data_IF_740376461296
#
_entry.id   IF_740376461296
#
_cell.length_a   1.000
_cell.length_b   1.000
_cell.length_c   1.000
_cell.angle_alpha   90.00
_cell.angle_beta   90.00
_cell.angle_gamma   90.00
#
_symmetry.space_group_name_H-M   'P 1'
#
loop_
_entity.id
_entity.type
_entity.pdbx_description
1 polymer ?
#
# COMPACT_ATOMS: atom_id res chain seq x y z
N UNK A 1 34.49 67.69 -15.43
CA UNK A 1 34.34 66.16 -15.79
C UNK A 1 33.78 65.17 -14.63
N UNK A 2 33.23 64.94 -14.47
CA UNK A 2 32.03 64.11 -13.57
C UNK A 2 32.46 62.48 -13.48
N UNK A 3 32.92 61.55 -13.16
CA UNK A 3 33.49 60.22 -13.19
C UNK A 3 32.36 58.93 -13.46
N UNK A 4 30.36 59.31 -13.72
CA UNK A 4 29.96 58.71 -13.85
C UNK A 4 29.43 58.46 -15.61
N UNK A 5 29.82 59.53 -16.25
CA UNK A 5 29.23 58.96 -17.72
C UNK A 5 29.92 58.10 -18.96
N UNK A 6 30.52 57.03 -18.21
CA UNK A 6 31.27 56.47 -19.27
C UNK A 6 30.56 54.44 -19.30
N UNK A 7 29.35 54.49 -18.41
CA UNK A 7 28.84 52.92 -18.54
C UNK A 7 27.27 53.48 -18.76
N UNK A 8 26.59 54.20 -19.74
CA UNK A 8 25.13 53.66 -19.97
C UNK A 8 25.65 53.33 -21.63
N UNK A 9 24.78 52.06 -21.92
CA UNK A 9 24.48 51.57 -23.24
C UNK A 9 23.80 52.41 -23.81
N UNK A 10 23.75 52.92 -25.06
CA UNK A 10 23.63 53.55 -26.22
C UNK A 10 22.36 52.79 -26.75
N UNK A 11 21.12 53.29 -26.46
CA UNK A 11 19.92 53.05 -27.55
C UNK A 11 18.89 52.61 -26.72
N UNK A 12 18.07 53.29 -25.80
CA UNK A 12 17.02 53.82 -25.09
C UNK A 12 16.47 54.73 -24.98
N UNK A 13 15.49 55.24 -25.80
CA UNK A 13 14.89 56.89 -25.32
C UNK A 13 14.06 56.52 -24.24
N UNK A 14 14.32 57.74 -22.62
CA UNK A 14 13.76 58.06 -21.72
C UNK A 14 12.38 57.84 -22.01
N UNK A 15 11.18 56.89 -21.19
CA UNK A 15 10.04 56.62 -20.95
C UNK A 15 9.86 57.64 -20.14
N UNK A 16 8.78 58.37 -20.24
CA UNK A 16 8.45 59.28 -18.84
C UNK A 16 7.14 58.47 -18.36
N UNK A 17 7.68 57.55 -17.23
CA UNK A 17 6.76 57.05 -16.34
C UNK A 17 5.80 58.02 -15.10
N UNK A 18 4.93 57.90 -15.42
CA UNK A 18 3.90 58.57 -15.53
C UNK A 18 3.77 58.34 -13.43
N UNK A 19 3.81 58.51 -12.65
CA UNK A 19 3.90 58.21 -11.24
C UNK A 19 2.25 58.45 -10.62
N UNK A 20 1.29 57.72 -11.26
CA UNK A 20 0.11 57.44 -10.58
C UNK A 20 -0.12 57.22 -9.01
N UNK A 21 -0.89 58.15 -8.43
CA UNK A 21 -0.63 57.57 -6.67
C UNK A 21 -1.54 56.23 -6.43
N UNK A 22 -0.83 54.79 -6.70
CA UNK A 22 -1.51 54.13 -6.62
C UNK A 22 -1.90 53.66 -4.87
N UNK A 23 -0.91 54.04 -4.20
CA UNK A 23 -1.34 54.61 -2.47
C UNK A 23 -2.84 54.72 -2.32
N UNK A 24 -3.06 55.60 -2.95
CA UNK A 24 -4.47 56.47 -2.60
C UNK A 24 -5.86 55.87 -3.42
N UNK A 25 -5.50 55.18 -4.33
CA UNK A 25 -6.64 54.79 -4.85
C UNK A 25 -6.71 52.97 -4.38
N UNK A 26 -5.77 52.23 -3.65
CA UNK A 26 -5.51 50.93 -2.94
C UNK A 26 -6.41 51.09 -1.53
N UNK A 27 -6.05 52.23 -0.80
CA UNK A 27 -6.79 52.60 0.55
C UNK A 27 -7.80 53.14 0.31
N UNK A 28 -8.82 54.01 -0.42
CA UNK A 28 -9.84 53.73 -1.01
C UNK A 28 -10.73 52.26 -0.96
N UNK A 29 -10.22 51.52 -1.92
CA UNK A 29 -10.84 50.18 -1.98
C UNK A 29 -10.58 49.16 -0.97
N UNK A 30 -9.95 49.37 -0.13
CA UNK A 30 -10.22 48.80 1.35
C UNK A 30 -10.97 49.01 2.03
N UNK A 31 -10.66 50.72 1.96
CA UNK A 31 -12.44 51.05 2.75
C UNK A 31 -13.10 50.87 2.62
N UNK A 32 -13.85 50.78 1.45
CA UNK A 32 -14.88 50.16 0.87
C UNK A 32 -15.53 48.27 1.36
N UNK A 33 -14.37 47.76 0.93
CA UNK A 33 -14.40 46.63 1.69
C UNK A 33 -15.08 46.73 2.94
N UNK A 34 -13.67 47.09 3.94
CA UNK A 34 -14.21 46.79 5.40
C UNK A 34 -15.49 47.09 5.50
N UNK A 35 -15.54 48.43 4.90
CA UNK A 35 -17.23 48.77 5.55
C UNK A 35 -18.17 48.42 5.22
N UNK A 36 -18.39 47.68 3.72
CA UNK A 36 -19.26 46.57 3.07
C UNK A 36 -19.22 45.03 3.94
N UNK A 37 -18.30 44.67 4.69
CA UNK A 37 -18.52 43.98 5.63
C UNK A 37 -19.13 43.54 6.78
N UNK A 38 -18.51 45.04 7.40
CA UNK A 38 -19.19 44.96 8.79
C UNK A 38 -20.66 45.68 8.69
N UNK A 39 -21.44 46.55 7.56
CA UNK A 39 -22.56 46.56 7.42
C UNK A 39 -23.21 45.10 7.25
N UNK A 40 -22.59 44.14 6.72
CA UNK A 40 -23.11 42.63 6.46
C UNK A 40 -23.19 41.98 7.96
N UNK A 41 -21.84 41.90 8.47
CA UNK A 41 -22.30 41.55 10.27
C UNK A 41 -22.86 41.90 11.10
N UNK A 42 -23.47 43.49 11.06
CA UNK A 42 -24.01 44.23 11.14
C UNK A 42 -25.84 43.99 11.05
N UNK A 43 -26.22 43.31 10.06
CA UNK A 43 -27.12 43.23 9.50
C UNK A 43 -27.98 41.86 9.23
N UNK A 44 -26.60 40.62 9.22
CA UNK A 44 -27.74 39.18 8.55
C UNK A 44 -27.02 38.57 10.21
N UNK A 45 -28.25 38.64 10.88
CA UNK A 45 -28.02 38.02 12.54
C UNK A 45 -28.47 36.15 12.18
N UNK A 46 -27.71 35.64 11.24
CA UNK A 46 -27.69 34.55 10.89
C UNK A 46 -26.52 34.18 10.45
N UNK A 47 -25.16 33.91 10.79
CA UNK A 47 -24.09 33.29 10.20
C UNK A 47 -23.92 31.86 9.50
N UNK A 48 -25.21 31.19 10.13
CA UNK A 48 -25.08 29.82 9.58
C UNK A 48 -26.25 29.10 9.20
N UNK A 49 -26.62 30.06 7.93
CA UNK A 49 -28.14 29.67 7.43
C UNK A 49 -28.26 28.35 7.48
N UNK A 50 -29.28 27.56 8.19
CA UNK A 50 -30.90 26.37 8.20
C UNK A 50 -30.25 25.25 7.91
N UNK A 51 -29.57 24.54 8.69
CA UNK A 51 -29.00 23.53 8.80
C UNK A 51 -30.55 22.91 9.71
N UNK A 52 -31.53 21.72 8.90
CA UNK A 52 -32.48 21.37 9.66
C UNK A 52 -32.22 20.47 11.03
N UNK A 53 -32.03 20.84 11.81
CA UNK A 53 -31.94 21.01 12.96
C UNK A 53 -33.06 19.78 13.84
N UNK A 54 -34.36 18.64 13.55
CA UNK A 54 -34.90 17.74 14.28
C UNK A 54 -34.61 17.26 15.85
N UNK A 55 -35.29 18.04 16.75
CA UNK A 55 -35.10 17.78 17.89
C UNK A 55 -36.38 17.02 18.41
N UNK A 56 -36.15 15.45 18.77
CA UNK A 56 -37.53 14.63 19.22
C UNK A 56 -37.40 14.72 20.59
N UNK A 57 -38.45 15.47 21.13
CA UNK A 57 -39.08 15.15 22.18
C UNK A 57 -39.21 13.44 22.57
N UNK A 58 -38.15 12.98 23.72
CA UNK A 58 -37.85 11.91 24.49
C UNK A 58 -39.21 11.76 25.64
N UNK A 59 -40.36 11.96 25.49
CA UNK A 59 -41.67 11.55 26.88
C UNK A 59 -42.69 10.49 26.10
N UNK A 60 -41.80 9.64 25.96
CA UNK A 60 -43.17 8.24 26.68
C UNK A 60 -42.59 7.50 27.28
N UNK A 61 -43.41 8.15 28.58
CA UNK A 61 -42.98 6.54 29.88
C UNK A 61 -44.25 5.91 29.28
N UNK A 62 -43.94 4.64 28.64
CA UNK A 62 -44.87 3.25 28.28
C UNK A 62 -44.71 2.77 29.63
N UNK A 63 -46.41 3.36 30.42
CA UNK A 63 -46.94 2.39 31.25
C UNK A 63 -47.08 1.27 31.18
N UNK A 64 -46.49 0.15 31.53
CA UNK A 64 -46.86 -1.08 31.58
C UNK A 64 -45.96 -2.10 31.45
N UNK A 65 -44.62 -2.09 32.09
CA UNK A 65 -43.55 -3.18 32.25
C UNK A 65 -43.32 -3.04 34.22
N UNK A 66 -43.54 -4.22 34.68
CA UNK A 66 -43.53 -4.52 36.06
C UNK A 66 -42.13 -4.96 36.10
N UNK A 67 -41.33 -4.20 37.62
CA UNK A 67 -39.87 -4.99 37.85
C UNK A 67 -39.44 -6.28 38.14
N UNK A 68 -40.31 -7.04 37.21
CA UNK A 68 -39.63 -8.56 37.20
C UNK A 68 -39.02 -9.34 36.06
N UNK A 69 -38.32 -8.38 35.18
CA UNK A 69 -37.92 -8.65 33.87
C UNK A 69 -36.91 -8.06 33.24
N UNK A 70 -36.31 -7.25 34.40
CA UNK A 70 -34.64 -6.99 34.33
C UNK A 70 -33.65 -8.12 34.89
N UNK A 71 -33.21 -8.88 34.52
CA UNK A 71 -32.25 -9.65 34.48
C UNK A 71 -30.86 -9.50 34.02
N UNK A 72 -30.11 -8.81 35.15
CA UNK A 72 -28.48 -8.21 34.82
C UNK A 72 -27.99 -9.42 34.14
N UNK A 73 -27.65 -9.61 32.89
CA UNK A 73 -26.92 -10.88 32.61
C UNK A 73 -25.56 -10.32 32.86
N UNK A 74 -25.01 -10.75 33.95
CA UNK A 74 -23.21 -10.91 34.13
C UNK A 74 -22.76 -11.56 33.08
N UNK A 75 -22.00 -10.98 31.71
CA UNK A 75 -21.42 -11.60 31.01
C UNK A 75 -20.12 -12.38 32.09
N UNK A 76 -20.30 -13.64 32.60
CA UNK A 76 -19.68 -14.88 32.54
C UNK A 76 -18.32 -15.29 31.70
N UNK A 77 -17.76 -15.37 31.28
CA UNK A 77 -17.20 -15.99 30.00
C UNK A 77 -17.65 -17.72 30.67
N UNK A 78 -18.29 -18.16 29.50
CA UNK A 78 -18.61 -19.58 29.21
C UNK A 78 -18.84 -20.04 28.26
N UNK A 79 -17.41 -20.98 28.00
CA UNK A 79 -17.06 -21.70 26.98
C UNK A 79 -18.23 -23.14 26.40
N UNK A 80 -18.84 -22.85 25.57
CA UNK A 80 -20.17 -24.04 25.23
C UNK A 80 -21.07 -23.28 24.12
N UNK A 81 -20.44 -23.98 23.03
CA UNK A 81 -21.57 -24.32 21.48
C UNK A 81 -22.86 -23.79 21.66
N UNK A 82 -23.09 -22.75 20.68
CA UNK A 82 -24.36 -22.81 19.96
C UNK A 82 -24.62 -21.33 19.65
N UNK A 83 -23.85 -21.11 18.65
CA UNK A 83 -24.27 -20.03 17.67
C UNK A 83 -24.79 -20.25 16.49
N UNK A 84 -26.27 -20.23 16.26
CA UNK A 84 -26.84 -20.91 15.25
C UNK A 84 -26.82 -20.49 13.77
N UNK A 85 -26.70 -20.79 12.88
CA UNK A 85 -26.34 -20.91 11.32
C UNK A 85 -26.61 -19.91 10.15
N UNK A 86 -27.20 -18.63 10.97
CA UNK A 86 -27.07 -17.54 10.42
C UNK A 86 -26.07 -16.21 11.17
N UNK A 87 -24.77 -16.22 11.98
CA UNK A 87 -23.70 -15.61 12.39
C UNK A 87 -22.59 -15.73 11.65
N UNK A 88 -22.93 -16.81 9.98
CA UNK A 88 -21.77 -16.43 9.49
C UNK A 88 -21.51 -14.74 8.70
N UNK A 89 -20.91 -14.65 8.43
CA UNK A 89 -20.92 -13.62 7.17
C UNK A 89 -20.36 -14.51 6.25
N UNK A 90 -21.78 -14.67 5.24
CA UNK A 90 -22.44 -14.68 3.70
C UNK A 90 -21.34 -14.16 2.66
N UNK A 91 -20.28 -13.98 3.24
CA UNK A 91 -19.29 -12.99 1.83
C UNK A 91 -18.00 -13.46 1.50
N UNK A 92 -17.95 -14.97 1.80
CA UNK A 92 -16.70 -15.97 1.24
C UNK A 92 -16.44 -16.24 0.39
N UNK A 93 -17.87 -16.18 -0.58
CA UNK A 93 -18.09 -16.86 -1.70
C UNK A 93 -16.64 -16.48 -3.33
N UNK A 94 -16.10 -14.82 -3.25
CA UNK A 94 -15.56 -14.71 -4.44
C UNK A 94 -14.28 -13.89 -3.63
N UNK A 95 -13.93 -13.66 -2.62
CA UNK A 95 -12.65 -12.62 -2.31
C UNK A 95 -11.50 -13.75 -3.06
N UNK A 96 -10.65 -12.98 -3.36
CA UNK A 96 -9.44 -13.46 -3.73
C UNK A 96 -8.13 -13.09 -3.29
N UNK A 97 -8.33 -12.28 -2.38
CA UNK A 97 -7.53 -12.00 -0.86
C UNK A 97 -6.98 -13.04 0.06
N UNK A 98 -6.85 -12.78 1.15
CA UNK A 98 -6.10 -13.92 2.11
C UNK A 98 -7.09 -14.24 3.16
N UNK A 99 -7.40 -15.58 2.84
CA UNK A 99 -8.14 -16.46 3.91
C UNK A 99 -7.50 -16.68 5.25
N UNK A 100 -7.85 -15.52 6.17
CA UNK A 100 -6.90 -16.07 7.60
C UNK A 100 -8.02 -16.96 8.11
N UNK A 101 -7.31 -18.45 7.60
CA UNK A 101 -7.62 -19.39 8.43
C UNK A 101 -7.37 -18.73 10.15
N UNK A 102 -8.62 -18.96 11.00
CA UNK A 102 -8.33 -18.84 12.62
C UNK A 102 -7.21 -20.22 12.54
N UNK A 103 -6.09 -19.80 12.88
CA UNK A 103 -5.24 -21.04 13.49
C UNK A 103 -5.32 -21.42 14.46
N UNK A 104 -6.53 -22.17 15.06
CA UNK A 104 -6.69 -23.13 16.23
C UNK A 104 -4.54 -23.09 16.81
N UNK A 105 -4.51 -22.35 17.90
CA UNK A 105 -2.72 -22.35 18.33
C UNK A 105 -2.81 -23.85 18.78
N UNK A 106 -1.37 -24.81 18.67
CA UNK A 106 -1.56 -25.87 18.96
C UNK A 106 -0.76 -25.30 20.81
N UNK A 107 -1.18 -24.27 21.51
CA UNK A 107 -0.74 -24.09 22.22
C UNK A 107 -2.22 -23.77 23.46
N UNK A 108 -2.86 -23.54 22.85
CA UNK A 108 -4.20 -23.72 23.54
C UNK A 108 -5.12 -22.01 23.91
N UNK A 109 -4.42 -21.24 23.71
CA UNK A 109 -4.76 -19.72 23.22
C UNK A 109 -5.71 -19.43 21.94
N UNK A 110 -7.20 -19.27 22.53
CA UNK A 110 -8.27 -19.08 21.56
C UNK A 110 -8.10 -18.31 20.72
N UNK A 111 -8.87 -18.05 19.50
CA UNK A 111 -8.62 -17.37 18.32
C UNK A 111 -8.79 -15.70 18.62
N UNK A 112 -8.82 -15.38 19.67
CA UNK A 112 -8.89 -13.84 19.64
C UNK A 112 -7.57 -13.32 20.31
N UNK A 113 -6.36 -13.82 20.32
CA UNK A 113 -5.25 -13.69 20.83
C UNK A 113 -4.36 -12.97 19.00
N UNK A 114 -3.94 -11.77 19.17
CA UNK A 114 -3.31 -11.15 18.10
C UNK A 114 -2.07 -12.16 17.89
N UNK A 115 -2.55 -12.54 16.54
CA UNK A 115 -0.78 -13.55 15.83
C UNK A 115 0.56 -12.85 16.15
N UNK A 116 0.68 -13.04 17.12
CA UNK A 116 2.30 -12.35 17.73
C UNK A 116 3.20 -13.51 16.97
N UNK A 117 3.88 -12.85 15.81
CA UNK A 117 4.98 -13.72 14.91
C UNK A 117 4.24 -14.23 13.72
N UNK A 118 4.59 -13.71 12.81
CA UNK A 118 5.17 -13.88 11.35
C UNK A 118 5.64 -15.48 10.98
N UNK A 119 5.18 -16.62 10.75
CA UNK A 119 6.21 -17.61 10.15
C UNK A 119 7.61 -17.63 10.08
N UNK A 120 8.53 -17.82 10.64
CA UNK A 120 10.20 -17.44 10.11
C UNK A 120 10.86 -18.49 9.68
N UNK A 121 10.48 -20.08 9.44
CA UNK A 121 10.82 -21.45 8.61
C UNK A 121 9.10 -21.63 7.80
N UNK A 122 9.78 -22.07 6.70
CA UNK A 122 8.82 -22.67 6.04
C UNK A 122 8.01 -23.48 6.35
N UNK A 123 6.57 -22.87 5.99
CA UNK A 123 5.41 -23.99 6.17
C UNK A 123 5.54 -25.40 5.25
N UNK A 124 5.88 -26.33 5.81
CA UNK A 124 5.42 -27.78 4.88
C UNK A 124 4.19 -28.20 4.27
N UNK A 125 2.94 -27.20 4.70
CA UNK A 125 1.67 -27.26 3.89
C UNK A 125 1.55 -26.70 2.33
N UNK A 126 2.46 -25.39 2.42
CA UNK A 126 2.60 -24.66 1.26
C UNK A 126 3.94 -24.19 0.72
N UNK A 127 4.86 -25.35 1.13
CA UNK A 127 6.28 -25.15 0.52
C UNK A 127 6.76 -26.55 0.30
N UNK A 128 6.96 -26.91 -0.86
CA UNK A 128 7.77 -28.35 -1.45
C UNK A 128 9.20 -28.28 -1.59
N UNK A 129 9.89 -29.33 -1.34
CA UNK A 129 11.45 -29.29 -1.81
C UNK A 129 11.75 -29.74 -3.19
N UNK A 130 12.67 -28.54 -3.86
CA UNK A 130 13.21 -29.42 -5.26
C UNK A 130 14.10 -29.24 -5.01
N UNK A 131 15.61 -29.55 -6.41
CA UNK A 131 16.58 -29.49 -6.25
C UNK A 131 16.98 -28.11 -5.74
N UNK A 132 16.48 -27.03 -6.60
CA UNK A 132 17.42 -25.50 -6.83
C UNK A 132 17.23 -24.91 -5.06
N UNK A 133 16.05 -25.58 -4.61
CA UNK A 133 15.30 -25.23 -2.96
C UNK A 133 14.08 -25.11 -2.87
N UNK A 134 13.29 -24.80 -1.61
CA UNK A 134 12.09 -24.78 -1.59
C UNK A 134 10.95 -24.14 -2.36
N UNK A 135 9.74 -24.25 -3.08
CA UNK A 135 9.06 -23.79 -3.92
C UNK A 135 7.78 -23.57 -3.41
N UNK A 136 6.98 -22.46 -3.62
CA UNK A 136 5.94 -22.14 -2.99
C UNK A 136 4.42 -23.60 -3.77
N UNK A 137 3.84 -23.90 -3.03
CA UNK A 137 2.75 -24.94 -3.52
C UNK A 137 1.56 -24.47 -2.43
N UNK A 138 0.42 -24.35 -3.43
CA UNK A 138 -0.95 -24.75 -2.97
C UNK A 138 -0.77 -26.40 -2.27
N UNK A 139 -1.15 -26.24 -0.97
CA UNK A 139 -1.59 -27.68 -0.21
C UNK A 139 -2.80 -28.34 -0.52
N UNK A 140 -3.14 -29.93 -0.48
CA UNK A 140 -4.46 -30.52 -1.03
C UNK A 140 -5.51 -29.72 -0.26
N UNK A 141 -5.28 -29.55 0.93
CA UNK A 141 -6.56 -28.72 1.33
C UNK A 141 -6.94 -27.40 1.06
N UNK A 142 -6.17 -26.62 -0.31
CA UNK A 142 -6.01 -25.49 -0.97
C UNK A 142 -5.77 -23.91 -0.05
N UNK A 143 -4.65 -24.13 0.92
CA UNK A 143 -4.51 -23.56 1.64
C UNK A 143 -3.07 -22.60 0.81
N UNK A 144 -2.94 -21.34 -0.03
CA UNK A 144 -2.27 -20.59 -0.41
C UNK A 144 -1.03 -20.32 0.49
N UNK A 145 0.41 -20.13 -0.40
CA UNK A 145 1.45 -19.37 -0.16
C UNK A 145 0.72 -17.94 0.99
N UNK A 146 0.01 -17.27 -0.14
CA UNK A 146 -0.49 -15.88 0.47
C UNK A 146 -1.83 -16.54 1.55
N UNK A 147 -2.28 -17.11 1.93
CA UNK A 147 -3.18 -17.42 3.09
C UNK A 147 -2.13 -17.42 4.43
N UNK A 148 -1.61 -18.64 4.11
CA UNK A 148 -0.24 -19.19 5.37
C UNK A 148 0.66 -17.88 5.55
N UNK A 149 1.53 -17.06 4.80
CA UNK A 149 2.31 -16.09 5.06
C UNK A 149 1.98 -14.88 4.95
N UNK A 150 0.21 -14.25 4.50
CA UNK A 150 -0.17 -12.80 4.43
C UNK A 150 -0.01 -12.36 6.00
N UNK A 151 0.01 -11.40 6.48
CA UNK A 151 0.31 -10.27 7.58
C UNK A 151 -1.20 -10.03 8.03
N UNK A 152 -1.82 -10.71 9.04
CA UNK A 152 -3.35 -10.41 9.32
C UNK A 152 -3.32 -8.76 9.54
N UNK A 153 -4.50 -8.39 9.75
CA UNK A 153 -4.64 -6.93 9.66
C UNK A 153 -5.79 -7.32 10.87
N UNK A 154 -5.87 -6.42 11.89
CA UNK A 154 -7.08 -6.14 12.74
C UNK A 154 -8.16 -5.24 12.09
N UNK A 155 -9.35 -5.88 12.04
CA UNK A 155 -10.09 -5.37 11.16
C UNK A 155 -11.20 -4.37 12.19
N UNK A 156 -10.54 -3.31 12.81
CA UNK A 156 -11.27 -2.52 13.36
C UNK A 156 -11.96 -1.68 13.10
N UNK A 157 -11.74 -1.13 11.88
CA UNK A 157 -12.06 0.07 11.04
C UNK A 157 -11.95 -0.12 9.59
N UNK A 158 -12.84 -0.59 9.23
CA UNK A 158 -13.68 -1.02 7.60
C UNK A 158 -13.69 0.30 7.27
N UNK A 159 -13.90 1.64 7.36
CA UNK A 159 -13.95 2.99 7.55
C UNK A 159 -13.17 3.79 7.01
N UNK A 160 -11.93 3.26 7.86
CA UNK A 160 -10.24 4.12 7.51
C UNK A 160 -10.21 3.83 5.69
N UNK A 161 -9.50 4.84 5.41
CA UNK A 161 -8.46 4.72 4.58
C UNK A 161 -7.45 4.48 4.57
N UNK A 162 -7.09 3.31 3.60
CA UNK A 162 -6.24 1.83 3.71
C UNK A 162 -4.55 2.57 2.87
N UNK A 163 -3.54 2.22 3.34
CA UNK A 163 -2.45 2.38 2.18
C UNK A 163 -1.71 1.66 2.49
N UNK A 164 -0.96 0.52 1.54
CA UNK A 164 -0.02 -0.07 1.46
C UNK A 164 1.25 0.59 0.79
N UNK A 165 2.32 0.43 1.65
CA UNK A 165 3.60 0.91 1.10
C UNK A 165 4.34 -0.76 1.18
N UNK A 166 5.42 -0.61 -0.22
CA UNK A 166 5.94 -1.81 -0.51
C UNK A 166 7.67 -1.23 -0.95
N UNK A 167 8.36 -1.45 0.11
CA UNK A 167 9.96 -1.21 -0.42
C UNK A 167 10.30 -2.38 -0.61
N UNK A 168 11.41 -1.87 -2.03
CA UNK A 168 12.16 -3.19 -2.42
C UNK A 168 13.61 -3.25 -3.08
N UNK A 169 14.16 -3.83 -3.88
CA UNK A 169 15.37 -4.23 -3.22
C UNK A 169 16.24 -4.59 -2.31
N UNK A 170 15.96 -5.49 -1.52
CA UNK A 170 16.15 -6.23 -0.13
C UNK A 170 17.37 -6.66 -0.76
N UNK A 171 18.04 -7.25 -0.11
CA UNK A 171 19.42 -8.13 -0.33
C UNK A 171 20.04 -7.51 -1.65
N UNK A 172 20.20 -6.45 -2.23
CA UNK A 172 21.03 -5.52 -2.98
C UNK A 172 22.38 -4.70 -2.13
N UNK A 173 21.94 -4.46 -1.05
CA UNK A 173 22.73 -3.61 -0.05
C UNK A 173 22.95 -4.39 1.14
N UNK A 174 23.31 -4.41 1.96
CA UNK A 174 22.77 -5.20 3.54
C UNK A 174 22.72 -3.86 4.75
N UNK A 175 23.32 -2.64 4.29
CA UNK A 175 23.41 -1.53 5.15
C UNK A 175 21.85 -0.99 4.86
N UNK A 176 21.56 -1.07 3.23
CA UNK A 176 20.13 -0.52 2.74
C UNK A 176 18.77 -1.39 3.58
N UNK A 177 19.45 -2.66 3.51
CA UNK A 177 18.13 -4.03 3.99
C UNK A 177 18.37 -3.69 5.09
N UNK A 178 19.29 -3.45 6.18
CA UNK A 178 18.86 -3.72 7.39
C UNK A 178 18.22 -2.59 8.31
N UNK A 179 18.22 -1.24 7.84
CA UNK A 179 17.99 0.46 7.73
C UNK A 179 16.73 -0.31 7.31
N UNK A 180 16.19 -0.53 6.25
CA UNK A 180 14.64 -0.39 5.88
C UNK A 180 14.08 -1.61 7.64
N UNK A 181 14.76 -2.68 7.24
CA UNK A 181 13.92 -3.56 8.51
C UNK A 181 14.22 -3.06 9.96
N UNK A 182 14.59 -2.47 10.63
CA UNK A 182 14.74 -1.50 11.42
C UNK A 182 13.92 -0.39 12.05
N UNK A 183 14.03 0.00 10.88
CA UNK A 183 13.31 1.83 11.21
C UNK A 183 12.43 1.38 10.47
N UNK A 184 11.31 1.26 9.72
CA UNK A 184 10.00 0.97 8.83
C UNK A 184 8.86 0.29 9.53
N UNK A 185 8.33 0.78 10.21
CA UNK A 185 6.95 -0.05 10.78
C UNK A 185 6.15 -1.79 10.42
N UNK A 186 6.22 -2.41 10.97
CA UNK A 186 5.67 -3.84 10.28
C UNK A 186 4.54 -3.68 9.34
N UNK A 187 3.69 -2.90 8.81
CA UNK A 187 2.96 -3.45 7.92
C UNK A 187 3.32 -2.74 6.46
N UNK A 188 4.58 -1.88 6.75
CA UNK A 188 5.23 -1.98 5.36
C UNK A 188 5.36 -3.49 5.05
N UNK A 189 5.41 -3.88 3.54
CA UNK A 189 5.44 -4.93 2.90
C UNK A 189 7.43 -4.68 2.36
N UNK A 190 8.03 -6.05 2.38
CA UNK A 190 9.44 -5.83 1.73
C UNK A 190 8.86 -6.55 0.70
N UNK A 191 10.07 -6.08 -0.59
CA UNK A 191 10.10 -7.04 -1.64
C UNK A 191 11.71 -7.89 -2.10
N UNK A 192 11.85 -9.08 -1.85
CA UNK A 192 13.39 -9.54 -1.98
C UNK A 192 13.62 -9.39 -3.05
N UNK A 193 15.06 -8.85 -3.04
CA UNK A 193 15.87 -8.98 -4.99
C UNK A 193 16.10 -10.47 -4.85
N UNK A 194 16.19 -11.09 -5.90
CA UNK A 194 15.94 -12.87 -6.28
C UNK A 194 17.81 -12.97 -6.67
N UNK A 195 18.76 -11.80 -6.69
CA UNK A 195 20.12 -11.75 -6.59
C UNK A 195 20.91 -10.95 -5.61
N UNK A 196 20.26 -10.66 -4.69
CA UNK A 196 20.25 -10.27 -3.13
C UNK A 196 21.22 -11.28 -2.10
N UNK A 197 22.10 -11.03 -1.90
CA UNK A 197 22.77 -11.48 -1.04
C UNK A 197 22.77 -11.74 0.50
N UNK A 198 22.62 -13.14 1.23
CA UNK A 198 22.02 -13.19 2.72
C UNK A 198 20.60 -13.51 2.58
N UNK A 199 19.59 -13.48 1.60
CA UNK A 199 18.16 -13.40 1.13
C UNK A 199 17.64 -14.39 2.73
N UNK A 200 18.06 -15.17 2.90
CA UNK A 200 17.42 -16.06 4.13
C UNK A 200 17.82 -15.50 5.50
N UNK A 201 18.50 -14.70 5.78
CA UNK A 201 19.20 -14.09 7.04
C UNK A 201 17.52 -12.69 6.77
N UNK A 202 18.00 -11.97 5.76
CA UNK A 202 16.76 -11.32 5.67
C UNK A 202 15.24 -11.26 5.67
N UNK A 203 15.64 -12.53 4.94
CA UNK A 203 13.66 -12.78 5.12
C UNK A 203 13.40 -12.95 6.36
N UNK A 204 14.20 -13.67 7.46
CA UNK A 204 14.01 -14.20 8.96
C UNK A 204 13.67 -13.24 9.65
N UNK A 205 14.99 -11.76 9.63
CA UNK A 205 14.75 -10.97 10.55
C UNK A 205 13.25 -9.91 9.60
N UNK A 206 13.14 -10.11 8.32
CA UNK A 206 11.78 -8.96 8.06
C UNK A 206 10.86 -9.84 9.23
N UNK A 207 10.48 -10.77 8.83
CA UNK A 207 9.47 -11.93 9.54
C UNK A 207 9.55 -11.63 11.13
N UNK A 208 10.35 -11.69 11.51
CA UNK A 208 10.54 -11.36 13.18
C UNK A 208 10.23 -10.01 13.53
N UNK A 209 10.38 -9.00 12.86
CA UNK A 209 9.93 -7.57 12.69
C UNK A 209 8.27 -7.54 12.19
N UNK A 210 7.80 -8.66 11.75
CA UNK A 210 6.15 -8.61 11.36
C UNK A 210 6.13 -7.98 10.20
N UNK A 211 7.06 -7.84 9.22
CA UNK A 211 6.63 -7.65 7.65
C UNK A 211 6.25 -8.73 6.74
N UNK A 212 5.54 -8.42 5.98
CA UNK A 212 4.97 -9.11 5.23
C UNK A 212 5.94 -9.09 3.83
N UNK A 213 6.04 -10.26 3.04
CA UNK A 213 7.61 -10.56 2.04
C UNK A 213 6.44 -10.58 0.29
N UNK A 214 7.49 -10.18 -0.13
CA UNK A 214 7.23 -10.32 -1.78
C UNK A 214 8.49 -10.36 -2.00
N UNK A 215 8.89 -11.57 -3.55
CA UNK A 215 9.60 -11.53 -4.03
C UNK A 215 9.96 -10.75 -5.58
N UNK A 216 10.97 -10.37 -6.13
CA UNK A 216 11.06 -9.87 -6.85
C UNK A 216 11.36 -10.47 -8.28
N UNK A 217 10.57 -10.31 -9.67
CA UNK A 217 10.93 -10.83 -10.81
C UNK A 217 11.64 -10.23 -11.56
N UNK A 218 12.46 -10.12 -11.96
CA UNK A 218 13.27 -9.31 -12.83
C UNK A 218 12.31 -9.98 -14.54
N UNK A 219 12.03 -9.17 -15.06
CA UNK A 219 11.28 -8.83 -16.08
C UNK A 219 11.97 -7.96 -17.25
N UNK A 220 11.68 -8.38 -18.49
CA UNK A 220 12.02 -7.57 -20.11
C UNK A 220 11.92 -6.09 -19.57
N UNK A 221 12.61 -5.32 -19.51
CA UNK A 221 12.04 -3.66 -20.15
C UNK A 221 12.69 -3.98 -22.00
N UNK A 222 12.24 -2.75 -22.30
CA UNK A 222 12.20 -2.12 -23.51
C UNK A 222 13.29 -2.20 -24.44
N UNK A 223 15.03 -1.82 -23.45
CA UNK A 223 15.77 -1.54 -24.24
C UNK A 223 16.82 -2.86 -23.61
N UNK A 224 16.38 -4.39 -23.38
CA UNK A 224 16.94 -5.56 -23.36
C UNK A 224 17.49 -5.37 -24.31
N UNK A 225 19.02 -6.40 -24.74
CA UNK A 225 19.89 -6.26 -23.47
C UNK A 225 20.66 -5.27 -22.67
N UNK A 226 20.26 -3.80 -23.16
CA UNK A 226 21.46 -2.69 -22.88
C UNK A 226 20.84 -2.71 -21.19
N UNK A 227 19.63 -3.05 -20.92
CA UNK A 227 19.54 -3.18 -19.53
C UNK A 227 18.69 -4.57 -18.87
N UNK A 228 19.82 -5.07 -18.48
CA UNK A 228 19.23 -6.30 -17.94
C UNK A 228 19.48 -6.47 -16.63
N UNK A 229 18.12 -6.97 -15.73
CA UNK A 229 17.99 -6.63 -14.75
C UNK A 229 18.14 -8.30 -13.98
N UNK A 230 19.02 -9.15 -14.71
CA UNK A 230 19.84 -10.33 -14.52
C UNK A 230 19.61 -11.67 -14.85
N UNK A 231 20.36 -12.68 -14.90
CA UNK A 231 20.47 -13.97 -15.79
C UNK A 231 19.24 -14.63 -16.24
N UNK A 232 18.37 -14.21 -14.79
CA UNK A 232 17.00 -15.07 -15.20
C UNK A 232 15.92 -14.26 -15.57
N UNK A 233 16.10 -13.26 -16.05
CA UNK A 233 15.24 -12.18 -16.84
C UNK A 233 13.95 -13.02 -17.48
N UNK A 234 12.72 -12.84 -17.12
CA UNK A 234 11.51 -13.63 -17.70
C UNK A 234 11.54 -12.66 -19.71
N UNK A 235 11.57 -13.14 -20.19
CA UNK A 235 11.69 -12.62 -21.81
C UNK A 235 10.30 -12.92 -22.96
N UNK A 236 9.57 -11.92 -23.09
CA UNK A 236 8.35 -12.23 -23.95
C UNK A 236 8.85 -13.37 -24.84
N UNK A 237 10.08 -13.71 -25.97
CA UNK A 237 10.70 -14.30 -26.68
C UNK A 237 10.97 -15.94 -25.86
N UNK A 238 11.10 -16.09 -24.42
CA UNK A 238 11.25 -17.37 -23.84
C UNK A 238 10.17 -17.97 -24.87
N UNK A 239 10.61 -19.43 -24.70
CA UNK A 239 9.66 -20.44 -25.00
C UNK A 239 8.87 -21.12 -23.45
N UNK A 240 7.90 -21.57 -23.73
CA UNK A 240 7.26 -21.86 -22.23
C UNK A 240 7.97 -22.44 -21.09
N UNK A 241 8.49 -23.81 -21.98
CA UNK A 241 9.59 -24.73 -21.20
C UNK A 241 10.75 -23.72 -20.09
N UNK A 242 11.13 -23.29 -21.15
CA UNK A 242 12.43 -21.82 -20.83
C UNK A 242 11.98 -21.06 -19.67
N UNK A 243 11.02 -20.23 -20.01
CA UNK A 243 10.16 -19.14 -19.39
C UNK A 243 10.02 -19.86 -17.79
N UNK A 244 9.26 -21.49 -17.29
CA UNK A 244 9.09 -21.81 -16.42
C UNK A 244 10.33 -22.32 -15.59
N UNK A 245 11.67 -22.65 -16.19
CA UNK A 245 12.87 -22.88 -16.14
C UNK A 245 13.38 -21.43 -15.33
N UNK A 246 13.36 -20.87 -15.64
CA UNK A 246 13.77 -19.50 -15.23
C UNK A 246 12.41 -18.95 -13.86
N UNK A 247 11.54 -19.06 -13.92
CA UNK A 247 10.32 -18.91 -12.92
C UNK A 247 10.91 -19.79 -11.76
N UNK A 248 11.05 -20.85 -12.11
CA UNK A 248 11.18 -22.01 -10.56
C UNK A 248 12.74 -21.03 -10.43
N UNK A 249 13.38 -21.01 -10.95
CA UNK A 249 14.88 -20.67 -10.15
C UNK A 249 14.85 -19.38 -9.36
N UNK A 250 13.56 -18.31 -9.76
CA UNK A 250 13.86 -17.46 -9.16
C UNK A 250 12.87 -17.73 -7.77
N UNK A 251 11.92 -18.17 -7.83
CA UNK A 251 10.90 -18.90 -7.16
C UNK A 251 11.50 -19.17 -5.68
N UNK A 252 12.43 -20.07 -5.83
CA UNK A 252 13.60 -20.85 -5.25
C UNK A 252 14.78 -19.81 -4.47
N UNK A 253 15.05 -18.60 -4.50
CA UNK A 253 15.50 -17.85 -4.01
C UNK A 253 15.34 -17.72 -2.58
N UNK A 254 14.51 -17.39 -1.82
CA UNK A 254 13.86 -17.28 -1.13
C UNK A 254 12.49 -18.12 -0.63
N UNK A 255 11.67 -18.07 0.37
CA UNK A 255 10.62 -18.21 1.12
C UNK A 255 9.89 -17.72 1.71
N UNK A 256 8.72 -17.85 2.06
CA UNK A 256 7.94 -17.51 3.41
C UNK A 256 7.17 -15.91 2.85
N UNK A 257 7.37 -15.58 1.62
CA UNK A 257 6.07 -14.61 0.75
C UNK A 257 5.03 -15.01 0.31
N UNK A 258 4.02 -13.71 -0.06
CA UNK A 258 2.88 -13.63 -0.24
C UNK A 258 2.57 -13.79 -1.76
N UNK A 259 3.74 -13.54 -2.57
CA UNK A 259 3.38 -13.18 -3.60
C UNK A 259 5.01 -12.98 -4.60
N UNK A 260 4.71 -12.13 -5.61
CA UNK A 260 5.35 -11.41 -6.50
C UNK A 260 5.41 -10.07 -7.02
N UNK A 261 6.38 -9.45 -6.86
CA UNK A 261 6.38 -7.59 -7.99
C UNK A 261 7.48 -7.59 -8.81
N UNK A 262 7.25 -7.14 -9.78
CA UNK A 262 8.08 -7.12 -11.23
C UNK A 262 9.12 -6.16 -10.51
N UNK A 263 10.19 -6.12 -11.58
CA UNK A 263 11.40 -5.87 -11.32
C UNK A 263 11.48 -5.19 -12.87
N UNK A 264 11.59 -4.19 -12.78
CA UNK A 264 11.71 -3.54 -14.34
C UNK A 264 10.34 -3.94 -15.14
N UNK A 265 10.57 -3.93 -16.60
CA UNK A 265 9.82 -5.17 -17.13
C UNK A 265 8.58 -4.52 -18.32
N UNK A 266 8.77 -3.50 -18.36
CA UNK A 266 7.80 -2.48 -19.39
C UNK A 266 7.58 -2.99 -20.56
N UNK A 267 8.29 -4.16 -20.84
CA UNK A 267 7.90 -4.75 -22.56
C UNK A 267 7.07 -6.18 -22.08
N UNK A 268 7.74 -6.65 -21.09
CA UNK A 268 7.02 -8.24 -20.70
C UNK A 268 5.42 -7.44 -20.40
N UNK A 269 5.34 -6.38 -19.67
CA UNK A 269 4.09 -6.76 -18.60
C UNK A 269 2.81 -5.87 -19.54
N UNK A 270 3.59 -5.28 -20.69
CA UNK A 270 2.52 -4.71 -22.17
C UNK A 270 2.04 -6.21 -22.85
N UNK A 271 2.95 -7.51 -22.69
CA UNK A 271 2.53 -8.69 -23.62
C UNK A 271 1.65 -9.35 -22.84
N UNK A 272 0.47 -9.68 -23.55
CA UNK A 272 -0.69 -10.51 -23.47
C UNK A 272 -0.25 -11.88 -22.73
N UNK A 273 0.24 -12.16 -24.02
CA UNK A 273 0.70 -13.83 -23.91
C UNK A 273 1.63 -14.00 -23.06
N UNK A 274 2.76 -13.61 -22.79
CA UNK A 274 3.81 -13.24 -21.17
C UNK A 274 2.92 -13.07 -20.42
N UNK A 275 2.22 -12.07 -19.96
CA UNK A 275 1.55 -11.84 -19.03
C UNK A 275 0.21 -12.94 -18.02
N UNK A 276 -0.11 -13.63 -19.06
CA UNK A 276 -1.34 -14.66 -18.83
C UNK A 276 -0.85 -15.56 -18.45
N UNK A 277 0.36 -16.12 -19.83
CA UNK A 277 1.00 -17.13 -18.96
C UNK A 277 2.01 -17.14 -17.61
N UNK A 278 2.71 -16.05 -17.46
CA UNK A 278 3.05 -16.23 -15.57
C UNK A 278 2.32 -15.88 -14.88
N UNK A 279 0.99 -15.35 -14.95
CA UNK A 279 -0.23 -14.97 -13.76
C UNK A 279 -0.69 -16.84 -13.88
N UNK A 280 -0.74 -17.57 -14.89
CA UNK A 280 -0.90 -18.97 -14.45
C UNK A 280 -0.51 -19.58 -13.59
N UNK A 281 0.97 -19.58 -13.78
CA UNK A 281 1.59 -20.42 -13.38
C UNK A 281 1.79 -19.65 -12.03
N UNK A 282 2.10 -18.35 -11.46
CA UNK A 282 1.87 -17.78 -10.40
C UNK A 282 0.66 -18.01 -9.43
N UNK A 283 -0.76 -18.30 -10.12
CA UNK A 283 -1.35 -18.98 -9.28
C UNK A 283 -1.70 -20.39 -9.46
N UNK A 284 -1.29 -21.07 -9.91
CA UNK A 284 -0.92 -22.53 -9.70
C UNK A 284 -0.06 -22.90 -8.43
N UNK A 285 0.45 -21.76 -8.09
CA UNK A 285 1.52 -21.87 -6.84
C UNK A 285 0.68 -20.84 -5.95
N UNK A 286 -0.38 -20.54 -5.63
CA UNK A 286 -0.96 -19.57 -4.58
C UNK A 286 -0.42 -18.64 -4.39
N UNK A 287 -0.20 -18.00 -5.51
CA UNK A 287 0.69 -16.83 -5.10
C UNK A 287 0.33 -15.49 -5.27
N UNK A 288 0.45 -14.01 -5.21
CA UNK A 288 -0.43 -12.87 -5.74
C UNK A 288 0.57 -12.46 -6.57
N UNK A 289 0.13 -11.25 -7.53
CA UNK A 289 1.03 -10.53 -8.19
C UNK A 289 0.94 -9.06 -7.84
N UNK A 290 2.42 -8.07 -7.89
CA UNK A 290 1.98 -7.05 -7.60
C UNK A 290 2.56 -6.31 -8.89
N UNK A 291 1.92 -5.55 -9.50
CA UNK A 291 2.63 -4.61 -10.47
C UNK A 291 2.95 -3.29 -9.70
N UNK A 292 4.39 -2.92 -9.63
CA UNK A 292 5.53 -2.23 -9.56
C UNK A 292 4.59 -0.50 -9.92
N UNK A 293 3.88 -0.57 -11.05
CA UNK A 293 3.18 1.01 -11.40
C UNK A 293 4.54 1.65 -12.27
N UNK A 294 5.58 1.13 -12.57
CA UNK A 294 6.62 1.80 -13.51
C UNK A 294 6.55 2.26 -14.86
N UNK A 295 5.01 1.09 -14.98
CA UNK A 295 4.95 1.07 -17.13
C UNK A 295 3.70 1.71 -17.04
N UNK A 296 3.12 2.58 -17.26
CA UNK A 296 1.54 3.18 -17.89
C UNK A 296 0.72 2.38 -18.76
N UNK A 297 1.92 1.45 -19.47
CA UNK A 297 1.60 0.40 -20.80
C UNK A 297 1.52 -1.30 -20.06
N UNK A 298 1.52 -1.31 -18.88
CA UNK A 298 1.26 -2.48 -18.42
C UNK A 298 -0.63 -2.76 -18.62
N UNK A 299 -0.49 -4.09 -18.64
CA UNK A 299 -1.95 -4.52 -18.56
C UNK A 299 -2.56 -5.75 -17.94
N UNK A 300 -1.16 -5.30 -16.93
CA UNK A 300 -1.43 -6.56 -15.41
C UNK A 300 -2.43 -6.46 -14.81
N UNK A 301 -3.21 -5.97 -14.31
CA UNK A 301 -4.76 -5.45 -13.77
C UNK A 301 -5.89 -6.46 -15.10
N UNK A 302 -5.76 -6.04 -16.31
CA UNK A 302 -6.49 -6.52 -17.09
C UNK A 302 -6.42 -8.12 -16.98
N UNK A 303 -5.35 -8.82 -16.96
CA UNK A 303 -4.90 -10.65 -17.04
C UNK A 303 -4.95 -10.53 -15.92
N UNK A 304 -4.87 -9.83 -14.72
CA UNK A 304 -5.61 -10.08 -13.24
C UNK A 304 -6.66 -10.61 -13.45
N UNK A 305 -7.93 -9.61 -13.63
CA UNK A 305 -9.19 -10.29 -13.84
C UNK A 305 -9.50 -10.99 -14.69
N UNK A 306 -9.08 -11.35 -15.71
CA UNK A 306 -9.33 -12.57 -16.69
C UNK A 306 -8.46 -13.98 -15.87
N UNK A 307 -7.14 -13.41 -15.71
CA UNK A 307 -7.48 -15.14 -14.85
C UNK A 307 -7.77 -15.82 -13.01
N UNK A 308 -8.00 -14.42 -12.67
CA UNK A 308 -8.44 -14.37 -11.28
C UNK A 308 -7.54 -15.01 -10.29
N UNK A 309 -6.37 -13.92 -10.68
CA UNK A 309 -5.15 -13.77 -9.93
C UNK A 309 -5.11 -13.08 -8.86
N UNK A 310 -5.04 -13.48 -7.83
CA UNK A 310 -4.68 -11.99 -6.50
C UNK A 310 -3.65 -11.01 -6.73
N UNK A 311 -4.40 -9.77 -6.83
CA UNK A 311 -3.38 -8.84 -7.62
C UNK A 311 -3.61 -7.29 -7.05
N UNK A 312 -2.48 -6.86 -6.98
CA UNK A 312 -2.35 -4.94 -6.55
C UNK A 312 -1.64 -4.62 -7.37
N UNK A 313 -2.01 -3.45 -7.64
CA UNK A 313 -1.56 -2.23 -8.69
C UNK A 313 -0.86 -1.49 -7.60
N UNK A 314 0.70 -0.72 -8.00
CA UNK A 314 1.01 0.49 -7.65
C UNK A 314 0.64 1.89 -8.04
N UNK A 315 0.03 2.68 -7.48
CA UNK A 315 -0.50 3.90 -7.84
C UNK A 315 0.64 4.68 -7.79
N UNK A 316 1.36 5.21 -6.77
CA UNK A 316 2.45 5.98 -6.68
C UNK A 316 3.58 4.93 -6.39
N UNK A 317 5.08 5.43 -7.44
CA UNK A 317 6.24 5.15 -7.18
C UNK A 317 6.71 6.55 -6.59
N UNK A 318 7.35 6.13 -4.90
CA UNK A 318 7.72 7.06 -3.91
C UNK A 318 9.18 7.92 -4.83
N UNK A 319 10.03 7.24 -5.46
CA UNK A 319 11.56 7.43 -5.06
C UNK A 319 12.23 7.26 -6.98
N UNK A 320 10.83 7.61 -7.79
CA UNK A 320 11.55 7.75 -9.21
C UNK A 320 12.51 8.95 -9.26
N UNK A 321 12.11 9.78 -8.32
CA UNK A 321 13.48 11.19 -8.34
C UNK A 321 13.56 11.17 -6.40
N UNK A 322 14.96 10.24 -6.52
CA UNK A 322 15.20 9.87 -4.71
C UNK A 322 15.99 11.18 -4.13
N UNK A 323 14.93 12.20 -3.89
CA UNK A 323 15.27 13.84 -3.30
C UNK A 323 13.97 13.58 -2.34
N UNK A 324 14.32 14.30 -0.91
CA UNK A 324 13.63 14.67 -0.47
C UNK A 324 12.18 15.18 -0.48
N UNK A 325 12.34 16.41 -1.08
CA UNK A 325 10.85 17.41 -1.29
C UNK A 325 9.84 16.28 -2.38
N UNK A 326 10.60 15.39 -3.20
CA UNK A 326 10.14 14.49 -4.32
C UNK A 326 9.38 13.25 -3.64
N UNK A 327 9.87 12.54 -2.74
CA UNK A 327 9.45 11.50 -2.15
C UNK A 327 8.41 12.25 -1.15
N UNK A 328 8.21 13.11 -0.21
CA UNK A 328 7.07 14.28 0.41
C UNK A 328 6.31 14.17 -0.52
N UNK A 329 6.40 14.81 -1.76
CA UNK A 329 5.15 15.20 -2.78
C UNK A 329 4.30 14.14 -3.34
N UNK A 330 5.02 12.84 -3.55
CA UNK A 330 4.62 11.69 -3.73
C UNK A 330 3.86 11.02 -2.67
N UNK A 331 4.30 11.17 -1.35
CA UNK A 331 3.75 10.80 -0.47
C UNK A 331 2.12 11.36 0.24
N UNK A 332 1.99 12.84 -0.02
CA UNK A 332 1.09 13.66 -0.05
C UNK A 332 -0.28 13.68 -1.10
N UNK A 333 0.15 12.89 -2.52
CA UNK A 333 -0.36 11.98 -3.32
C UNK A 333 -1.20 11.06 -2.90
N UNK A 334 0.01 10.29 -2.37
CA UNK A 334 -1.05 8.51 -2.29
C UNK A 334 -1.61 9.00 -0.98
N UNK A 335 -1.52 9.97 -0.43
CA UNK A 335 -2.64 10.46 0.67
C UNK A 335 -4.09 10.54 0.61
N UNK A 336 -3.83 11.44 -0.90
CA UNK A 336 -5.21 11.57 -1.14
C UNK A 336 -5.81 10.75 -2.07
N UNK A 337 -4.75 9.98 -2.92
CA UNK A 337 -5.21 8.83 -3.85
C UNK A 337 -6.22 7.93 -2.86
N UNK A 338 -5.80 7.55 -1.19
CA UNK A 338 -6.25 6.79 -0.71
C UNK A 338 -7.91 7.52 0.07
N UNK A 339 -7.15 8.81 0.65
CA UNK A 339 -9.21 9.51 0.90
C UNK A 339 -10.03 9.01 -0.34
N UNK A 340 -9.72 9.71 -1.27
CA UNK A 340 -10.58 9.30 -2.38
C UNK A 340 -11.16 8.03 -2.93
N UNK A 341 -10.10 7.23 -2.95
CA UNK A 341 -10.63 5.69 -3.31
C UNK A 341 -10.90 4.51 -2.34
N UNK A 342 -10.80 5.07 -1.20
CA UNK A 342 -10.46 4.06 0.33
C UNK A 342 -9.18 3.27 0.56
N UNK A 343 -8.26 3.47 -0.20
CA UNK A 343 -6.98 2.80 -0.68
C UNK A 343 -6.51 3.21 -1.50
N UNK A 344 -4.88 3.26 -1.09
CA UNK A 344 -3.77 3.15 -1.92
C UNK A 344 -3.05 2.71 -1.82
N UNK A 345 -1.87 2.67 -2.82
CA UNK A 345 -0.28 1.51 -2.85
C UNK A 345 0.66 2.44 -3.39
N UNK A 346 1.65 2.32 -2.47
CA UNK A 346 2.95 2.88 -2.88
C UNK A 346 4.21 1.92 -3.25
N UNK A 347 4.76 1.91 -4.10
CA UNK A 347 6.48 1.52 -3.65
C UNK A 347 7.56 2.45 -4.14
N UNK A 348 8.15 2.06 -3.49
CA UNK A 348 9.83 2.65 -3.43
C UNK A 348 10.75 1.26 -3.07
N UNK A 349 12.29 2.20 -3.18
CA UNK A 349 13.38 1.26 -3.27
C UNK A 349 13.71 1.48 -2.13
N UNK A 350 14.72 0.70 -1.16
CA UNK A 350 15.30 0.00 -0.04
C UNK A 350 16.60 1.72 -0.16
N UNK A 351 16.52 2.84 -0.73
CA UNK A 351 17.38 3.61 -0.71
C UNK A 351 17.50 4.55 1.33
N UNK A 352 18.64 4.68 1.14
CA UNK A 352 18.69 5.46 2.53
C UNK A 352 17.60 6.92 3.00
N UNK A 353 17.08 7.58 2.06
CA UNK A 353 16.40 8.54 1.31
C UNK A 353 14.85 8.44 1.90
N UNK A 354 14.79 7.41 0.76
CA UNK A 354 13.48 6.66 1.29
C UNK A 354 12.79 6.10 2.51
N UNK A 355 13.55 5.37 3.00
CA UNK A 355 13.10 5.17 4.06
C UNK A 355 12.91 5.64 5.23
N UNK A 356 14.14 6.83 5.05
CA UNK A 356 13.81 7.66 6.32
C UNK A 356 12.55 8.55 6.21
N UNK A 357 12.15 8.87 5.08
CA UNK A 357 10.94 9.79 5.05
C UNK A 357 9.88 8.90 4.92
N UNK A 358 10.11 7.72 4.69
CA UNK A 358 8.91 6.47 5.23
C UNK A 358 8.65 6.72 6.55
N UNK A 359 9.99 6.34 7.17
CA UNK A 359 9.67 6.09 8.68
C UNK A 359 8.88 7.65 9.23
N UNK A 360 9.78 8.76 9.30
CA UNK A 360 8.79 9.94 9.51
C UNK A 360 7.98 10.32 9.35
N UNK A 361 7.28 9.53 7.86
CA UNK A 361 5.71 9.73 7.34
C UNK A 361 4.43 8.77 8.30
N UNK A 362 5.38 7.85 8.29
CA UNK A 362 4.49 6.34 9.12
C UNK A 362 3.89 6.48 10.52
N UNK A 363 4.77 7.94 11.23
CA UNK A 363 4.70 8.10 12.46
C UNK A 363 3.38 8.34 13.25
N UNK A 364 2.95 9.50 12.31
CA UNK A 364 1.89 10.05 12.52
C UNK A 364 0.86 9.68 11.64
N UNK A 365 1.01 8.58 10.72
CA UNK A 365 -0.14 8.38 9.78
C UNK A 365 -1.57 8.39 10.46
N UNK A 366 -1.47 7.16 11.13
CA UNK A 366 -2.86 6.85 11.87
C UNK A 366 -3.61 8.68 12.67
N UNK A 367 -2.70 9.27 13.21
CA UNK A 367 -3.69 10.60 13.71
C UNK A 367 -3.89 11.55 12.16
N UNK A 368 -3.37 10.97 11.35
CA UNK A 368 -4.02 11.76 10.06
C UNK A 368 -5.50 11.19 9.31
N UNK A 369 -5.85 10.04 10.10
CA UNK A 369 -6.85 9.29 9.80
C UNK A 369 -6.80 7.96 8.92
N UNK A 370 -5.12 7.94 8.13
CA UNK A 370 -4.62 6.89 7.63
C UNK A 370 -4.70 5.25 8.42
N UNK A 371 -4.87 3.90 7.35
CA UNK A 371 -4.31 2.98 8.26
C UNK A 371 -3.29 2.71 6.63
N UNK A 372 -1.83 2.04 7.84
CA UNK A 372 -0.74 1.38 7.54
C UNK A 372 -1.34 -0.36 6.86
N UNK A 373 -1.60 -0.62 6.11
CA UNK A 373 -1.52 -1.88 5.81
C UNK A 373 -0.70 -2.89 5.00
N UNK A 374 -0.13 -4.05 5.46
CA UNK A 374 0.34 -4.80 4.13
C UNK A 374 -0.20 -5.10 2.87
N UNK A 375 0.18 -5.30 1.77
CA UNK A 375 -0.36 -5.49 0.09
C UNK A 375 -1.25 -6.15 -0.08
N UNK A 376 -1.07 -7.73 0.72
CA UNK A 376 -2.26 -8.87 0.76
C UNK A 376 -3.82 -8.19 0.57
N UNK A 377 -3.92 -6.68 1.94
CA UNK A 377 -4.61 -6.59 2.60
C UNK A 377 -5.69 -5.59 1.36
N UNK A 378 -4.97 -5.22 -0.12
CA UNK A 378 -5.24 -4.50 -1.22
C UNK A 378 -5.95 -4.91 -2.38
N UNK A 379 -6.16 -6.45 -2.26
CA UNK A 379 -6.12 -7.01 -3.31
C UNK A 379 -7.55 -7.43 -3.86
N UNK A 380 -8.45 -7.24 -3.13
CA UNK A 380 -10.12 -6.65 -3.03
C UNK A 380 -10.33 -5.40 -3.78
N UNK A 381 -9.66 -4.53 -4.20
CA UNK A 381 -9.68 -3.35 -3.81
C UNK A 381 -10.68 -2.76 -5.41
#
# INVERSE_FOLDING_TARGET
>A
MSSEDLTAPLGMGKRRLVRLPFGLIGAGLLSVIVTTTLVWVAVVDDPVGGEPVAVLPLDAVVEGVTSQDIEVVEIRPGIGDDLGPNLRPETSGDLLGPRYEMVMRPDGLGPDAPVTGLSLNPDTRVSERSELGFLPKVSDAGVRPLDAYSRPIVREFTSIPRIAVIVSGLGLSETGTRNAISSLPSDVTFALAPYGEELDLYMQQARMEGHELLLQLPLEPFDFPDNDPGPHTLLVSLMPDKMVERLVFLLTRATNYVGTINEMGARFTSTKPSMQFLMEKLKGRGLMFVDNGTSSRSIAAEVAAETRLPFSGVDVVLDEVPREDEIDAKLLQLESIARARGVAVAAGSALPVTVRQLEKWSRDLEERGLQLVPVSATIDR
#
